data_IF_911075109769
#
_entry.id   IF_911075109769
#
_cell.length_a   1.000
_cell.length_b   1.000
_cell.length_c   1.000
_cell.angle_alpha   90.00
_cell.angle_beta   90.00
_cell.angle_gamma   90.00
#
_symmetry.space_group_name_H-M   'P 1'
#
loop_
_entity.id
_entity.type
_entity.pdbx_description
1 polymer ?
#
# COMPACT_ATOMS: atom_id res chain seq x y z
N UNK A 1 -41.86 -27.87 11.51
CA UNK A 1 -41.31 -26.64 10.72
C UNK A 1 -39.24 -26.70 10.41
N UNK A 2 -39.73 -27.54 9.37
CA UNK A 2 -38.41 -27.65 8.61
C UNK A 2 -37.93 -26.30 7.56
N UNK A 3 -36.68 -25.95 8.54
CA UNK A 3 -36.00 -25.01 7.83
C UNK A 3 -35.19 -25.25 6.04
N UNK A 4 -36.09 -25.27 5.44
CA UNK A 4 -35.20 -24.96 3.84
C UNK A 4 -33.97 -24.22 3.99
N UNK A 5 -32.37 -24.68 4.32
CA UNK A 5 -31.05 -23.96 3.66
C UNK A 5 -31.22 -24.63 2.45
N UNK A 6 -32.06 -23.34 1.76
CA UNK A 6 -31.68 -23.46 0.00
C UNK A 6 -29.68 -23.45 0.21
N UNK A 7 -29.28 -24.55 -0.20
CA UNK A 7 -27.82 -24.15 -0.65
C UNK A 7 -27.81 -23.61 -1.68
N UNK A 8 -27.71 -22.23 -1.91
CA UNK A 8 -27.29 -21.82 -3.52
C UNK A 8 -25.77 -22.71 -3.72
N UNK A 9 -26.14 -23.67 -4.86
CA UNK A 9 -24.77 -24.52 -5.52
C UNK A 9 -24.67 -23.33 -6.68
N UNK A 10 -23.75 -22.82 -6.25
CA UNK A 10 -22.72 -21.91 -7.39
C UNK A 10 -21.92 -22.80 -8.05
N UNK A 11 -21.82 -22.53 -9.68
CA UNK A 11 -20.81 -23.29 -10.20
C UNK A 11 -19.71 -22.51 -10.04
N UNK A 12 -18.45 -23.71 -10.18
CA UNK A 12 -16.88 -22.94 -9.85
C UNK A 12 -16.57 -21.66 -11.00
N UNK A 13 -17.92 -21.83 -12.06
CA UNK A 13 -17.21 -20.38 -13.00
C UNK A 13 -17.85 -19.36 -12.40
N UNK A 14 -19.28 -19.82 -11.51
CA UNK A 14 -19.82 -18.52 -11.42
C UNK A 14 -19.01 -18.18 -9.86
N UNK A 15 -18.79 -18.77 -9.34
CA UNK A 15 -17.71 -18.85 -7.78
C UNK A 15 -16.31 -18.17 -8.11
N UNK A 16 -16.39 -18.21 -9.35
CA UNK A 16 -14.64 -17.51 -10.12
C UNK A 16 -15.23 -16.06 -10.26
N UNK A 17 -16.66 -15.80 -10.96
CA UNK A 17 -16.40 -14.60 -11.49
C UNK A 17 -17.40 -13.50 -10.46
N UNK A 18 -18.12 -14.24 -9.47
CA UNK A 18 -18.12 -13.95 -8.45
C UNK A 18 -16.98 -12.89 -7.79
N UNK A 19 -15.86 -14.21 -7.88
CA UNK A 19 -14.54 -13.34 -6.99
C UNK A 19 -13.83 -12.57 -7.47
N UNK A 20 -14.09 -12.70 -8.71
CA UNK A 20 -13.29 -11.53 -9.84
C UNK A 20 -13.55 -10.64 -9.79
N UNK A 21 -15.37 -10.27 -9.42
CA UNK A 21 -16.11 -8.66 -9.53
C UNK A 21 -16.00 -8.20 -8.32
N UNK A 22 -15.79 -9.12 -6.92
CA UNK A 22 -15.14 -8.89 -5.49
C UNK A 22 -13.79 -8.37 -5.28
N UNK A 23 -13.55 -8.71 -6.46
CA UNK A 23 -11.46 -8.23 -6.46
C UNK A 23 -11.41 -7.23 -7.49
N UNK A 24 -12.22 -6.67 -8.14
CA UNK A 24 -11.52 -6.03 -9.27
C UNK A 24 -11.32 -4.44 -8.81
N UNK A 25 -9.58 -4.29 -9.01
CA UNK A 25 -8.79 -3.33 -8.55
C UNK A 25 -9.32 -1.90 -9.49
N UNK A 26 -9.96 -0.88 -8.86
CA UNK A 26 -10.57 0.28 -9.70
C UNK A 26 -9.06 1.04 -10.10
N UNK A 27 -8.73 1.00 -11.40
CA UNK A 27 -7.68 1.29 -11.84
C UNK A 27 -8.30 3.14 -12.01
N UNK A 28 -7.35 4.03 -11.12
CA UNK A 28 -7.19 5.56 -11.32
C UNK A 28 -6.29 6.11 -11.96
N UNK A 29 -6.23 6.61 -13.46
CA UNK A 29 -5.05 7.00 -13.86
C UNK A 29 -4.35 7.48 -13.38
N UNK A 30 -4.89 8.69 -12.56
CA UNK A 30 -3.57 9.74 -12.04
C UNK A 30 -4.73 10.65 -10.74
N UNK A 31 -3.58 10.81 -10.05
CA UNK A 31 -4.63 11.60 -8.72
C UNK A 31 -5.08 12.88 -9.03
N UNK A 32 -4.30 13.33 -10.70
CA UNK A 32 -4.39 15.30 -10.88
C UNK A 32 -5.85 14.97 -11.58
N UNK A 33 -6.64 13.93 -11.74
CA UNK A 33 -8.42 14.28 -11.74
C UNK A 33 -8.69 14.38 -10.64
N UNK A 34 -8.23 14.12 -9.51
CA UNK A 34 -8.96 15.01 -8.27
C UNK A 34 -8.44 16.39 -7.65
N UNK A 35 -7.36 17.01 -8.60
CA UNK A 35 -6.97 18.23 -8.42
C UNK A 35 -5.40 17.66 -7.14
N UNK A 36 -5.12 16.59 -7.00
CA UNK A 36 -4.22 16.14 -6.44
C UNK A 36 -4.44 16.24 -4.72
N UNK A 37 -5.80 16.13 -4.27
CA UNK A 37 -6.55 16.33 -3.49
C UNK A 37 -7.04 14.82 -2.64
N UNK A 38 -6.24 14.17 -1.52
CA UNK A 38 -6.28 12.84 -1.12
C UNK A 38 -7.57 13.02 -1.17
N UNK A 39 -7.98 13.82 -0.65
CA UNK A 39 -9.15 13.73 0.20
C UNK A 39 -10.62 13.69 -0.50
N UNK A 40 -10.56 13.91 -1.66
CA UNK A 40 -11.43 14.08 -2.79
C UNK A 40 -11.63 12.69 -3.27
N UNK A 41 -9.88 12.30 -3.72
CA UNK A 41 -9.88 11.04 -4.18
C UNK A 41 -10.69 9.74 -2.87
N UNK A 42 -10.16 9.95 -1.66
CA UNK A 42 -10.90 8.93 -0.62
C UNK A 42 -12.71 9.23 -0.65
N UNK A 43 -13.15 10.67 -0.37
CA UNK A 43 -14.64 10.44 -0.74
C UNK A 43 -14.67 10.21 -2.30
N UNK A 44 -14.64 9.97 -3.40
CA UNK A 44 -15.00 9.29 -4.04
C UNK A 44 -14.87 7.70 -3.86
N UNK A 45 -13.47 7.06 -3.83
CA UNK A 45 -13.86 6.05 -3.59
C UNK A 45 -14.87 5.33 -1.99
N UNK A 46 -15.12 6.28 -1.46
CA UNK A 46 -16.57 5.74 -0.29
C UNK A 46 -17.70 5.54 -0.97
N UNK A 47 -18.08 6.43 -2.07
CA UNK A 47 -19.16 6.59 -2.79
C UNK A 47 -19.07 5.52 -3.81
N UNK A 48 -17.82 4.70 -4.22
CA UNK A 48 -17.86 3.26 -4.80
C UNK A 48 -18.13 2.37 -4.15
N UNK A 49 -18.00 2.06 -3.15
CA UNK A 49 -17.82 0.99 -1.63
C UNK A 49 -16.57 1.20 -1.07
N UNK A 50 -15.72 2.19 -0.83
CA UNK A 50 -14.19 1.81 -0.98
C UNK A 50 -13.68 0.26 -1.43
N UNK A 51 -13.54 0.04 -3.01
CA UNK A 51 -12.74 -0.82 -3.31
C UNK A 51 -11.39 -0.90 -3.50
N UNK A 52 -10.80 -2.23 -3.88
CA UNK A 52 -9.44 -1.92 -3.55
C UNK A 52 -9.52 -1.05 -4.97
N UNK A 53 -7.82 0.01 -5.12
CA UNK A 53 -7.15 0.69 -6.10
C UNK A 53 -6.25 0.93 -6.34
N UNK A 54 -5.84 1.18 -7.89
CA UNK A 54 -4.47 1.37 -7.98
C UNK A 54 -4.73 2.69 -8.47
N UNK A 55 -3.12 3.67 -8.62
CA UNK A 55 -2.62 4.75 -8.95
C UNK A 55 -1.50 4.53 -10.14
N UNK A 56 -2.08 5.35 -11.24
CA UNK A 56 -1.09 5.14 -12.77
C UNK A 56 -0.21 6.47 -12.84
N UNK A 57 0.02 7.20 -11.70
CA UNK A 57 0.91 8.53 -11.35
C UNK A 57 2.14 8.74 -10.28
N UNK A 58 2.81 9.34 -9.74
CA UNK A 58 2.75 9.53 -8.67
C UNK A 58 1.93 9.98 -7.64
N UNK A 59 2.27 9.08 -6.52
CA UNK A 59 1.39 9.47 -5.00
C UNK A 59 1.95 10.76 -4.13
N UNK A 60 1.74 11.97 -4.16
CA UNK A 60 2.66 12.53 -2.78
C UNK A 60 1.58 12.92 -1.99
N UNK A 61 1.92 12.43 -0.78
CA UNK A 61 1.18 12.78 0.66
C UNK A 61 1.69 13.19 1.68
N UNK A 62 2.96 14.50 1.19
CA UNK A 62 3.99 14.56 2.50
C UNK A 62 3.17 16.14 2.97
N UNK A 63 3.40 15.76 4.41
CA UNK A 63 3.10 16.99 5.14
C UNK A 63 1.33 16.76 5.37
N UNK A 64 0.65 15.49 5.14
CA UNK A 64 -0.68 15.36 4.99
C UNK A 64 -1.23 14.20 5.91
N UNK A 65 -2.41 14.72 6.92
CA UNK A 65 -2.42 13.65 7.91
C UNK A 65 -3.29 12.33 7.76
N UNK A 66 -2.39 11.40 6.90
CA UNK A 66 -2.46 10.32 6.56
C UNK A 66 -2.30 9.55 7.48
N UNK A 67 -2.97 8.52 7.83
CA UNK A 67 -2.73 7.47 8.93
C UNK A 67 -2.24 6.38 8.29
N UNK A 68 -3.13 6.06 7.63
CA UNK A 68 -3.03 4.36 6.57
C UNK A 68 -3.50 4.52 5.16
N UNK A 69 -3.10 3.86 3.86
CA UNK A 69 -3.21 4.06 2.45
C UNK A 69 -4.18 3.26 2.59
N UNK A 70 -5.01 3.09 3.72
CA UNK A 70 -6.26 2.23 3.22
C UNK A 70 -6.38 1.07 2.04
N UNK A 71 -7.39 0.91 1.13
CA UNK A 71 -7.65 -0.03 0.18
C UNK A 71 -6.73 0.26 -1.21
N UNK A 72 -5.37 0.94 -1.31
CA UNK A 72 -4.29 1.27 -2.19
C UNK A 72 -3.64 -0.06 -2.43
N UNK A 73 -3.77 -0.48 -3.47
CA UNK A 73 -2.87 -2.05 -3.86
C UNK A 73 -1.64 -1.83 -4.54
N UNK A 74 -1.80 -0.62 -5.30
CA UNK A 74 -0.36 -0.02 -6.05
C UNK A 74 -0.27 1.14 -6.35
N UNK A 75 1.06 1.87 -6.89
CA UNK A 75 1.39 2.94 -7.18
C UNK A 75 2.59 2.94 -8.50
N UNK A 76 1.71 2.99 -9.62
CA UNK A 76 2.70 2.93 -10.50
C UNK A 76 3.97 3.68 -10.83
N UNK A 77 4.32 4.65 -10.46
CA UNK A 77 5.33 5.39 -10.14
C UNK A 77 5.83 5.53 -8.30
N UNK A 78 6.18 6.87 -8.40
CA UNK A 78 6.89 7.06 -7.19
C UNK A 78 6.11 7.57 -6.09
N UNK A 79 6.09 7.26 -4.98
CA UNK A 79 5.21 6.95 -3.33
C UNK A 79 6.09 8.04 -2.28
N UNK A 80 5.58 9.18 -2.42
CA UNK A 80 6.09 10.13 -1.50
C UNK A 80 5.15 10.19 -0.31
N UNK A 81 5.75 9.70 0.94
CA UNK A 81 4.57 9.60 2.34
C UNK A 81 5.43 9.99 3.20
N UNK A 82 6.72 10.87 3.35
CA UNK A 82 7.16 11.17 4.32
C UNK A 82 7.20 12.22 5.15
N UNK A 83 7.21 12.37 6.30
CA UNK A 83 6.44 13.12 7.72
C UNK A 83 5.33 13.82 7.22
N UNK A 84 4.77 12.26 7.14
CA UNK A 84 3.11 12.16 8.03
C UNK A 84 2.93 10.89 9.25
N UNK A 85 2.10 10.89 9.39
CA UNK A 85 1.49 9.63 10.89
C UNK A 85 1.33 9.36 10.18
N UNK A 86 1.87 8.39 9.45
CA UNK A 86 1.38 6.98 8.57
C UNK A 86 2.18 5.53 9.56
N UNK A 87 1.09 4.79 9.74
CA UNK A 87 1.50 3.73 10.75
C UNK A 87 1.05 2.46 10.08
N UNK A 88 0.06 2.83 8.39
CA UNK A 88 0.16 1.39 8.01
C UNK A 88 -0.08 1.53 6.47
N UNK A 89 0.83 0.62 5.84
CA UNK A 89 0.36 0.65 4.44
C UNK A 89 -0.88 0.10 3.57
N UNK A 90 -1.72 0.02 4.76
CA UNK A 90 -2.99 -0.79 4.44
C UNK A 90 -2.60 -1.78 2.97
N UNK A 91 -3.27 -2.16 2.15
CA UNK A 91 -3.60 -2.95 1.16
C UNK A 91 -2.04 -3.11 -0.12
N UNK A 92 -1.04 -2.12 0.29
CA UNK A 92 -0.65 -1.99 -0.87
C UNK A 92 0.48 -3.13 -1.12
N UNK A 93 0.76 -3.58 -2.00
CA UNK A 93 1.79 -4.63 -2.29
C UNK A 93 2.80 -4.58 -3.02
N UNK A 94 2.54 -3.56 -4.14
CA UNK A 94 3.87 -2.37 -5.06
C UNK A 94 3.59 -1.24 -5.13
N UNK A 95 4.96 -0.84 -5.08
CA UNK A 95 5.13 0.97 -6.25
C UNK A 95 6.33 0.63 -6.89
N UNK A 96 5.84 0.84 -8.18
CA UNK A 96 6.60 0.73 -9.57
C UNK A 96 8.42 1.57 -9.15
N UNK A 97 8.11 3.04 -8.72
CA UNK A 97 9.13 3.86 -8.41
C UNK A 97 9.87 3.53 -7.05
N UNK A 98 10.05 5.20 -6.78
CA UNK A 98 10.89 4.89 -5.22
C UNK A 98 9.65 5.09 -4.56
N UNK A 99 10.18 4.65 -3.36
CA UNK A 99 9.03 4.55 -1.97
C UNK A 99 9.52 5.44 -0.67
N UNK A 100 9.57 6.99 -0.46
CA UNK A 100 9.92 7.64 0.37
C UNK A 100 9.04 7.31 1.62
N UNK A 101 8.87 6.55 2.84
CA UNK A 101 7.88 6.70 4.21
C UNK A 101 9.01 7.22 5.16
N UNK A 102 10.21 8.02 5.20
CA UNK A 102 10.70 8.30 5.89
C UNK A 102 10.16 8.84 6.79
N UNK A 103 10.37 9.23 8.49
CA UNK A 103 9.70 9.88 9.39
C UNK A 103 8.41 9.87 9.62
N UNK A 104 8.00 8.48 9.41
CA UNK A 104 6.50 8.20 9.60
C UNK A 104 6.74 7.43 11.11
N UNK A 105 5.62 6.61 11.09
CA UNK A 105 5.23 5.44 12.15
C UNK A 105 4.99 3.99 11.97
N UNK A 106 5.78 3.96 10.84
CA UNK A 106 5.63 2.48 10.42
C UNK A 106 6.40 1.31 10.91
N UNK A 107 5.94 0.41 11.16
CA UNK A 107 6.45 -0.52 12.22
C UNK A 107 6.48 -2.15 11.33
N UNK A 108 5.55 -1.91 9.98
CA UNK A 108 5.87 -3.18 9.17
C UNK A 108 5.47 -2.65 7.86
N UNK A 109 5.95 -3.93 7.12
CA UNK A 109 5.85 -3.06 5.63
C UNK A 109 4.89 -3.63 4.78
N UNK A 110 4.04 -4.39 6.09
CA UNK A 110 2.97 -5.46 5.60
C UNK A 110 2.42 -5.97 4.33
N UNK A 111 1.76 -6.12 3.68
CA UNK A 111 1.53 -7.09 2.02
C UNK A 111 2.69 -6.36 1.33
N UNK A 112 3.48 -5.69 1.48
CA UNK A 112 4.14 -4.80 0.25
C UNK A 112 5.12 -5.53 -0.30
N UNK A 113 5.44 -6.40 -1.49
CA UNK A 113 6.14 -6.79 -2.05
C UNK A 113 7.26 -6.35 -3.21
N UNK A 114 6.82 -5.40 -3.54
CA UNK A 114 7.58 -5.08 -4.86
C UNK A 114 8.13 -3.28 -4.69
N UNK A 115 9.34 -3.34 -4.48
CA UNK A 115 9.73 -1.59 -5.10
C UNK A 115 10.53 -1.80 -6.49
N UNK A 116 10.27 -0.73 -7.06
CA UNK A 116 10.89 -0.67 -8.37
C UNK A 116 11.86 0.40 -8.23
N UNK A 117 12.01 1.47 -7.38
CA UNK A 117 13.25 2.02 -7.02
C UNK A 117 13.79 1.82 -5.61
N UNK A 118 14.34 2.81 -5.38
CA UNK A 118 14.83 2.68 -4.01
C UNK A 118 13.80 2.44 -2.39
N UNK A 119 14.11 2.27 -1.47
CA UNK A 119 13.21 2.28 -0.60
C UNK A 119 13.46 3.08 0.73
N UNK A 120 12.96 4.34 0.95
CA UNK A 120 13.63 5.25 2.11
C UNK A 120 12.54 5.30 3.10
N UNK A 121 13.16 4.11 4.34
CA UNK A 121 13.09 4.07 6.02
C UNK A 121 13.48 5.24 6.79
N UNK A 122 14.36 5.97 6.42
CA UNK A 122 15.08 6.83 7.44
C UNK A 122 13.92 7.01 8.80
N UNK A 123 14.22 7.08 9.77
CA UNK A 123 13.82 7.86 11.25
C UNK A 123 12.20 7.02 11.23
N UNK A 124 12.08 5.73 10.40
CA UNK A 124 10.90 5.01 11.19
C UNK A 124 11.09 3.64 12.33
N UNK A 125 9.89 3.34 13.03
CA UNK A 125 10.43 2.40 13.72
C UNK A 125 11.37 1.22 13.89
N UNK A 126 10.79 0.90 12.65
CA UNK A 126 11.61 -0.24 11.14
C UNK A 126 13.02 0.21 11.51
N UNK A 127 13.71 1.16 11.56
CA UNK A 127 14.95 1.14 12.05
C UNK A 127 15.57 1.88 12.74
N UNK A 128 15.11 1.83 14.03
CA UNK A 128 15.29 2.30 15.61
C UNK A 128 17.03 2.85 15.17
N UNK A 129 17.44 4.52 15.33
CA UNK A 129 18.38 5.31 15.31
C UNK A 129 19.66 4.48 15.96
N UNK A 130 19.24 4.20 17.37
CA UNK A 130 20.42 3.42 18.53
C UNK A 130 20.70 2.25 17.84
N UNK A 131 19.90 1.32 16.74
CA UNK A 131 19.92 0.19 16.54
C UNK A 131 21.28 0.05 16.12
N UNK A 132 22.50 -1.31 16.69
CA UNK A 132 23.51 -1.41 15.92
C UNK A 132 23.41 -1.82 14.52
N UNK A 133 24.72 -2.03 14.00
CA UNK A 133 25.28 -2.02 12.18
C UNK A 133 24.53 -3.37 12.33
N UNK A 134 25.06 -4.30 12.52
CA UNK A 134 24.54 -6.05 12.69
C UNK A 134 23.10 -6.35 13.16
N UNK A 135 22.48 -5.09 13.74
CA UNK A 135 20.95 -4.97 13.79
C UNK A 135 20.32 -4.57 12.33
N UNK A 136 21.12 -3.54 11.76
CA UNK A 136 20.81 -2.71 10.45
C UNK A 136 20.66 -3.61 9.77
N UNK A 137 21.96 -4.15 9.55
CA UNK A 137 22.07 -5.04 8.31
C UNK A 137 21.10 -6.27 8.11
N UNK A 138 20.93 -7.16 9.75
CA UNK A 138 19.35 -7.90 9.44
C UNK A 138 18.31 -8.02 9.16
N UNK A 139 17.90 -6.07 9.93
CA UNK A 139 16.92 -5.95 9.18
C UNK A 139 16.58 -5.84 7.55
N UNK A 140 17.53 -5.23 7.37
CA UNK A 140 17.56 -5.10 5.51
C UNK A 140 17.35 -6.59 5.14
N UNK A 141 18.36 -7.41 5.65
CA UNK A 141 18.23 -8.78 5.21
C UNK A 141 16.82 -9.17 5.14
N UNK A 142 16.41 -8.86 6.43
CA UNK A 142 14.80 -9.71 6.29
C UNK A 142 13.86 -8.98 5.34
N UNK A 143 13.89 -7.30 5.33
CA UNK A 143 13.25 -6.80 4.46
C UNK A 143 13.89 -7.30 2.58
N UNK A 144 14.20 -7.41 2.53
CA UNK A 144 15.09 -7.82 1.26
C UNK A 144 14.40 -9.30 0.78
N UNK A 145 14.39 -10.15 2.24
CA UNK A 145 13.35 -11.54 1.69
C UNK A 145 11.88 -11.33 1.39
N UNK A 146 10.93 -10.60 2.00
CA UNK A 146 10.15 -10.18 1.44
C UNK A 146 9.79 -9.26 0.53
N UNK A 147 10.67 -8.12 0.36
CA UNK A 147 10.35 -7.49 -0.74
C UNK A 147 11.14 -6.86 -1.26
N UNK A 148 10.80 -7.02 -2.95
CA UNK A 148 12.06 -7.07 -3.68
C UNK A 148 12.39 -5.51 -4.31
N UNK A 149 12.88 -4.86 -3.57
CA UNK A 149 13.21 -3.68 -3.88
C UNK A 149 14.49 -3.52 -5.24
N UNK A 150 14.36 -2.84 -5.84
CA UNK A 150 14.80 -3.36 -7.27
C UNK A 150 16.73 -1.66 -6.94
N UNK A 151 15.92 -0.71 -5.96
CA UNK A 151 16.55 -0.19 -5.69
C UNK A 151 17.40 -0.28 -4.28
N UNK A 152 17.91 1.25 -4.08
CA UNK A 152 18.62 0.66 -2.56
C UNK A 152 17.50 0.76 -0.90
N UNK A 153 18.08 0.20 -0.45
CA UNK A 153 17.03 0.86 1.29
C UNK A 153 18.18 1.33 2.00
N UNK A 154 17.45 3.09 2.10
CA UNK A 154 17.90 4.17 2.47
C UNK A 154 17.51 3.82 3.96
N UNK A 155 18.20 4.30 5.21
CA UNK A 155 17.96 4.00 6.77
C UNK A 155 18.54 4.75 8.03
N UNK A 156 19.47 5.70 7.07
CA UNK A 156 20.62 6.69 7.45
C UNK A 156 20.38 7.77 7.94
#
# INVERSE_FOLDING_TARGET
MYLLVMKIIISEAQHKRLFEEEQKVLHIPDIRIFGNDWDILQRFLESKGNPPYSLGGNLNLVGLKVESLGNLVSVEHDLYAYDTPLKSLGSLTSVGGLMDISNTQIESLGNLSFVGGSLVLKGTPLFPKDASPRSKQRMEDMIRRKVYVQGNILYY
#
